data_IF_595009541536
#
_entry.id   IF_595009541536
#
_cell.length_a   1.000
_cell.length_b   1.000
_cell.length_c   1.000
_cell.angle_alpha   90.00
_cell.angle_beta   90.00
_cell.angle_gamma   90.00
#
_symmetry.space_group_name_H-M   'P 1'
#
loop_
_entity.id
_entity.type
_entity.pdbx_description
1 polymer ?
#
# COMPACT_ATOMS: atom_id res chain seq x y z
N UNK A 1 81.77 4.01 -1.03
CA UNK A 1 80.61 2.49 -0.49
C UNK A 1 79.59 2.96 0.40
N UNK A 2 78.62 3.83 -0.46
CA UNK A 2 77.77 4.67 0.22
C UNK A 2 76.35 3.30 0.54
N UNK A 3 76.04 3.02 1.63
CA UNK A 3 75.09 2.59 2.02
C UNK A 3 74.13 2.85 1.68
N UNK A 4 72.67 3.03 0.84
CA UNK A 4 71.68 3.02 0.84
C UNK A 4 70.15 2.45 2.02
N UNK A 5 70.12 2.94 3.04
CA UNK A 5 69.02 2.15 3.91
C UNK A 5 67.63 2.69 3.15
N UNK A 6 67.36 1.65 2.53
CA UNK A 6 65.54 2.05 2.26
C UNK A 6 64.81 1.47 3.30
N UNK A 7 63.84 2.23 4.11
CA UNK A 7 62.99 2.05 4.72
C UNK A 7 62.05 2.27 4.48
N UNK A 8 61.09 0.60 4.89
CA UNK A 8 59.73 0.23 4.19
C UNK A 8 58.52 0.93 5.01
N UNK A 9 58.07 1.23 3.92
CA UNK A 9 56.45 1.92 4.38
C UNK A 9 55.77 1.51 4.74
N UNK A 10 55.61 0.89 6.42
CA UNK A 10 54.38 0.27 6.17
C UNK A 10 52.96 1.05 6.30
N UNK A 11 52.24 0.52 5.32
CA UNK A 11 50.62 1.29 5.09
C UNK A 11 49.72 0.01 5.79
N UNK A 12 50.03 0.49 7.19
CA UNK A 12 48.45 -0.11 8.00
C UNK A 12 47.33 0.25 7.46
N UNK A 13 46.74 -0.71 6.01
CA UNK A 13 45.20 -0.66 6.24
C UNK A 13 44.05 -0.39 7.11
N UNK A 14 43.86 0.62 8.19
CA UNK A 14 42.49 0.95 8.49
C UNK A 14 41.22 0.06 8.29
N UNK A 15 41.25 -1.39 8.54
CA UNK A 15 40.03 -2.05 8.06
C UNK A 15 38.96 -1.66 8.92
N UNK A 16 38.38 -0.87 8.35
CA UNK A 16 37.17 -0.34 9.63
C UNK A 16 36.05 -1.40 9.49
N UNK A 17 35.43 -2.10 10.49
CA UNK A 17 34.51 -3.02 10.38
C UNK A 17 33.16 -2.07 9.93
N UNK A 18 32.66 -1.87 8.73
CA UNK A 18 31.02 -1.64 8.38
C UNK A 18 30.24 -2.60 8.90
N UNK A 19 30.30 -1.99 10.60
CA UNK A 19 29.00 -2.84 11.16
C UNK A 19 27.65 -2.52 9.92
N UNK A 20 27.55 -3.57 9.42
CA UNK A 20 26.09 -3.62 8.93
C UNK A 20 25.13 -3.96 10.04
N UNK A 21 24.71 -2.30 10.27
CA UNK A 21 23.23 -2.60 10.25
C UNK A 21 22.30 -3.20 10.08
N UNK A 22 22.17 -4.30 10.84
CA UNK A 22 21.17 -5.77 10.55
C UNK A 22 19.80 -4.67 10.71
N UNK A 23 19.04 -4.14 9.61
CA UNK A 23 17.53 -3.58 10.08
C UNK A 23 16.85 -4.79 10.48
N UNK A 24 16.75 -4.37 11.82
CA UNK A 24 15.65 -5.65 12.62
C UNK A 24 14.60 -5.52 12.27
N UNK A 25 14.03 -6.63 11.50
CA UNK A 25 12.76 -6.70 10.67
C UNK A 25 11.79 -6.26 11.85
N UNK A 26 10.50 -5.96 11.16
CA UNK A 26 9.77 -5.38 12.05
C UNK A 26 9.05 -6.87 12.79
N UNK A 27 8.49 -6.66 13.76
CA UNK A 27 7.91 -7.85 14.53
C UNK A 27 6.61 -8.41 13.62
N UNK A 28 6.59 -9.08 13.20
CA UNK A 28 4.87 -9.43 12.50
C UNK A 28 3.53 -8.79 13.47
N UNK A 29 2.19 -8.66 12.88
CA UNK A 29 1.29 -8.78 13.53
C UNK A 29 0.42 -9.71 13.26
N UNK A 30 -0.32 -9.77 14.46
CA UNK A 30 -1.06 -10.94 14.99
C UNK A 30 -2.94 -10.09 14.48
N UNK A 31 -3.92 -10.26 13.57
CA UNK A 31 -4.93 -9.43 13.91
C UNK A 31 -6.24 -10.44 13.48
N UNK A 32 -7.57 -10.45 13.37
CA UNK A 32 -7.83 -11.32 13.05
C UNK A 32 -8.86 -10.10 11.75
N UNK A 33 -8.98 -10.59 10.61
CA UNK A 33 -9.01 -10.49 9.87
C UNK A 33 -9.88 -11.21 8.79
N UNK A 34 -10.84 -11.10 7.61
CA UNK A 34 -12.12 -12.04 6.61
C UNK A 34 -13.45 -11.71 7.83
N UNK A 35 -14.09 -11.87 6.89
CA UNK A 35 -15.63 -12.04 7.51
C UNK A 35 -15.57 -13.39 8.47
N UNK A 36 -14.67 -14.48 8.54
CA UNK A 36 -15.07 -15.25 9.21
C UNK A 36 -14.01 -15.01 10.95
N UNK A 37 -13.69 -13.67 10.75
CA UNK A 37 -12.65 -13.59 11.69
C UNK A 37 -11.87 -14.24 12.22
N UNK A 38 -10.75 -14.69 10.80
CA UNK A 38 -9.98 -15.78 11.06
C UNK A 38 -8.61 -14.80 11.50
N UNK A 39 -7.91 -15.63 12.46
CA UNK A 39 -6.07 -14.55 12.89
C UNK A 39 -5.44 -14.53 11.87
N UNK A 40 -4.60 -14.05 11.09
CA UNK A 40 -3.95 -13.75 10.28
C UNK A 40 -2.45 -13.22 11.03
N UNK A 41 -1.34 -13.80 10.42
CA UNK A 41 -0.22 -13.41 11.14
C UNK A 41 0.55 -12.69 10.12
N UNK A 42 0.98 -11.72 10.03
CA UNK A 42 1.68 -11.48 8.77
C UNK A 42 2.70 -10.28 9.06
N UNK A 43 3.29 -9.66 8.22
CA UNK A 43 4.16 -8.07 7.81
C UNK A 43 3.46 -7.18 7.95
N UNK A 44 3.42 -6.11 8.80
CA UNK A 44 2.65 -5.18 8.30
C UNK A 44 3.22 -4.29 7.07
N UNK A 45 4.59 -4.80 6.81
CA UNK A 45 4.81 -3.75 5.65
C UNK A 45 4.45 -4.44 4.24
N UNK A 46 3.66 -5.72 4.51
CA UNK A 46 3.01 -5.65 3.09
C UNK A 46 1.85 -5.19 3.22
N UNK A 47 1.53 -4.28 4.02
CA UNK A 47 0.15 -3.46 3.48
C UNK A 47 0.23 -2.57 2.50
N UNK A 48 -0.42 -3.13 1.72
CA UNK A 48 -0.28 -1.72 0.38
C UNK A 48 -1.47 -0.82 0.16
N UNK A 49 -3.09 -1.28 0.99
CA UNK A 49 -3.62 -0.43 0.20
C UNK A 49 -5.14 -0.66 1.81
N UNK A 50 -5.62 -0.03 2.26
CA UNK A 50 -6.67 0.03 2.99
C UNK A 50 -8.11 0.78 2.19
N UNK A 51 -8.93 0.06 1.91
CA UNK A 51 -10.38 1.20 1.18
C UNK A 51 -11.66 0.54 1.54
N UNK A 52 -12.68 1.33 1.46
CA UNK A 52 -14.30 0.70 1.39
C UNK A 52 -14.04 -0.07 -0.25
N UNK A 53 -14.62 -1.52 0.15
CA UNK A 53 -15.24 -1.79 -1.13
C UNK A 53 -16.66 -2.56 -0.51
N UNK A 54 -17.41 -2.82 -1.87
CA UNK A 54 -18.30 -3.91 -1.47
C UNK A 54 -18.52 -4.55 -0.97
N UNK A 55 -18.68 -5.49 -0.15
CA UNK A 55 -18.69 -6.62 0.35
C UNK A 55 -19.32 -7.69 -0.49
N UNK A 56 -18.90 -8.68 -1.12
CA UNK A 56 -18.75 -10.11 -2.28
C UNK A 56 -20.02 -10.32 -1.05
N UNK A 57 -20.18 -10.41 0.29
CA UNK A 57 -21.73 -11.55 0.74
C UNK A 57 -22.56 -11.18 0.13
N UNK A 58 -22.75 -12.65 -0.83
CA UNK A 58 -24.00 -12.94 -1.24
C UNK A 58 -24.73 -11.66 -2.28
N UNK A 59 -24.25 -12.32 -3.72
CA UNK A 59 -25.13 -11.54 -4.62
C UNK A 59 -26.20 -12.75 -4.47
N UNK A 60 -28.04 -12.08 -4.49
CA UNK A 60 -28.70 -13.34 -4.41
C UNK A 60 -28.96 -13.36 -5.42
N UNK A 61 -29.20 -14.74 -5.84
CA UNK A 61 -29.57 -15.33 -7.57
C UNK A 61 -30.64 -13.86 -8.14
N UNK A 62 -30.61 -13.37 -9.04
CA UNK A 62 -31.16 -12.71 -9.25
C UNK A 62 -32.52 -13.37 -9.84
N UNK A 63 -33.44 -12.91 -8.54
CA UNK A 63 -34.98 -13.51 -9.14
C UNK A 63 -35.42 -12.36 -10.00
N UNK A 64 -35.62 -13.04 -11.41
CA UNK A 64 -36.33 -12.54 -12.61
C UNK A 64 -37.32 -11.68 -12.17
N UNK A 65 -37.04 -10.26 -12.24
CA UNK A 65 -38.10 -9.51 -12.76
C UNK A 65 -37.72 -8.34 -11.67
N UNK A 66 -37.33 -7.79 -10.71
CA UNK A 66 -36.74 -6.54 -10.05
C UNK A 66 -35.10 -6.52 -9.43
N UNK A 67 -34.45 -5.80 -10.37
CA UNK A 67 -32.58 -5.47 -10.20
C UNK A 67 -32.90 -4.47 -9.37
N UNK A 68 -33.18 -4.35 -7.77
CA UNK A 68 -32.48 -3.65 -7.22
C UNK A 68 -31.13 -4.43 -6.28
N UNK A 69 -30.24 -4.42 -7.01
CA UNK A 69 -28.92 -4.66 -6.39
C UNK A 69 -29.06 -3.84 -5.07
N UNK A 70 -29.27 -5.17 -4.61
CA UNK A 70 -28.74 -4.86 -2.81
C UNK A 70 -27.21 -4.38 -2.65
N UNK A 71 -26.93 -3.12 -3.08
CA UNK A 71 -25.52 -2.81 -2.50
C UNK A 71 -25.09 -2.92 -1.13
N UNK A 72 -24.45 -4.23 -0.74
CA UNK A 72 -23.69 -4.03 0.21
C UNK A 72 -23.62 -3.08 1.03
N UNK A 73 -23.27 -3.07 2.30
CA UNK A 73 -22.72 -1.89 2.56
C UNK A 73 -21.04 -1.81 2.38
N UNK A 74 -20.69 -1.15 2.52
CA UNK A 74 -19.11 -0.45 1.92
C UNK A 74 -18.45 -1.11 3.12
N UNK A 75 -17.77 -2.22 3.29
CA UNK A 75 -16.62 -2.56 4.11
C UNK A 75 -15.29 -2.44 4.12
N UNK A 76 -15.02 -1.70 4.82
CA UNK A 76 -13.18 -1.23 4.85
C UNK A 76 -12.43 -2.09 4.25
N UNK A 77 -11.67 -3.03 3.70
CA UNK A 77 -10.80 -4.21 2.83
C UNK A 77 -9.16 -3.68 3.25
N UNK A 78 -8.30 -4.75 3.26
CA UNK A 78 -6.98 -4.31 3.38
C UNK A 78 -6.33 -5.32 1.90
N UNK A 79 -5.93 -4.69 1.55
CA UNK A 79 -4.51 -5.22 0.48
C UNK A 79 -3.06 -5.58 0.74
N UNK A 80 -2.21 -6.51 -0.03
CA UNK A 80 -1.11 -6.85 0.49
C UNK A 80 -0.88 -7.92 1.55
N UNK A 81 -1.48 -8.31 2.66
CA UNK A 81 -1.80 -9.71 3.36
C UNK A 81 -1.72 -10.89 2.68
N UNK A 82 -2.73 -11.11 2.33
CA UNK A 82 -3.17 -12.53 1.23
C UNK A 82 -3.39 -11.77 -0.47
N UNK A 83 -3.52 -13.00 -1.36
CA UNK A 83 -3.83 -12.88 -2.29
C UNK A 83 -4.79 -12.22 -3.30
N UNK A 84 -5.86 -12.18 -1.42
CA UNK A 84 -6.93 -11.46 -2.45
C UNK A 84 -7.30 -10.44 -0.94
N UNK A 85 -8.07 -9.56 -1.41
CA UNK A 85 -8.40 -8.33 -0.14
C UNK A 85 -9.50 -9.32 0.97
N UNK A 86 -8.85 -8.70 2.36
CA UNK A 86 -9.44 -9.14 3.21
C UNK A 86 -10.66 -8.23 4.34
N UNK A 87 -11.71 -7.99 4.53
CA UNK A 87 -12.37 -7.37 5.07
C UNK A 87 -11.61 -7.19 6.85
N UNK A 88 -11.62 -5.40 6.89
CA UNK A 88 -11.31 -5.04 8.34
C UNK A 88 -12.93 -4.68 9.28
N UNK A 89 -12.70 -4.88 10.57
CA UNK A 89 -14.00 -4.49 11.10
C UNK A 89 -13.30 -3.11 11.78
N UNK A 90 -12.69 -2.55 11.63
CA UNK A 90 -12.17 -1.40 11.71
C UNK A 90 -12.31 0.11 10.82
N UNK A 91 -12.07 0.86 11.52
CA UNK A 91 -11.49 2.02 10.18
C UNK A 91 -10.56 1.81 9.84
N UNK A 92 -10.33 2.50 8.44
CA UNK A 92 -8.86 2.50 8.18
C UNK A 92 -7.83 2.79 8.92
N UNK A 93 -7.82 4.09 9.39
CA UNK A 93 -7.41 5.27 10.40
C UNK A 93 -7.01 4.05 11.58
N UNK A 94 -7.78 3.61 12.16
CA UNK A 94 -7.52 3.26 13.47
C UNK A 94 -6.57 1.97 12.90
N UNK A 95 -7.00 0.81 12.11
CA UNK A 95 -6.28 -0.10 11.63
C UNK A 95 -4.52 0.20 11.36
N UNK A 96 -4.54 1.26 10.41
CA UNK A 96 -2.98 1.53 10.02
C UNK A 96 -2.16 2.16 11.35
N UNK A 97 -3.06 2.97 12.53
CA UNK A 97 -2.59 3.32 13.51
C UNK A 97 -2.37 2.01 14.42
N UNK A 98 -3.06 1.16 14.88
CA UNK A 98 -2.58 0.28 15.17
C UNK A 98 -1.43 -1.27 14.89
N UNK A 99 -1.05 -0.89 13.28
CA UNK A 99 0.03 -1.54 13.18
C UNK A 99 0.89 -0.42 12.59
N UNK A 100 1.18 1.34 13.52
CA UNK A 100 1.58 2.24 13.53
C UNK A 100 2.63 2.43 11.60
N UNK A 101 1.69 2.17 10.74
CA UNK A 101 1.62 2.33 9.60
C UNK A 101 1.01 3.77 9.18
N UNK A 102 0.16 4.98 9.86
CA UNK A 102 -0.85 6.10 9.70
C UNK A 102 0.98 6.63 9.21
N UNK A 103 1.39 6.75 9.43
CA UNK A 103 2.76 8.01 8.64
C UNK A 103 3.31 7.93 7.25
N UNK A 104 2.79 6.47 6.94
CA UNK A 104 3.20 5.65 5.63
C UNK A 104 2.13 5.71 4.57
N UNK A 105 0.98 6.28 4.93
CA UNK A 105 0.16 6.22 3.99
C UNK A 105 -0.69 7.67 3.36
N UNK A 106 -0.60 7.94 2.22
CA UNK A 106 -1.16 8.72 1.88
C UNK A 106 -2.94 8.72 1.81
N UNK A 107 -3.67 9.43 1.90
CA UNK A 107 -5.45 9.53 1.99
C UNK A 107 -5.32 9.97 0.71
N UNK A 108 -6.16 8.98 -0.39
CA UNK A 108 -6.92 10.18 -1.51
C UNK A 108 -8.54 9.91 -1.86
N UNK A 109 -9.22 10.30 -2.41
CA UNK A 109 -10.86 10.33 -3.03
C UNK A 109 -11.03 8.97 -4.21
N UNK A 110 -11.07 7.96 -3.69
CA UNK A 110 -12.07 7.16 -4.89
C UNK A 110 -13.27 7.57 -5.08
N UNK A 111 -13.88 7.16 -6.18
CA UNK A 111 -15.68 7.13 -6.43
C UNK A 111 -16.02 6.64 -5.51
N UNK A 112 -15.88 5.52 -4.80
CA UNK A 112 -16.54 4.99 -3.40
C UNK A 112 -16.20 5.33 -2.30
N UNK A 113 -15.48 6.21 -1.55
CA UNK A 113 -15.12 6.89 -0.57
C UNK A 113 -13.32 6.85 -0.32
N UNK A 114 -13.10 7.44 0.70
CA UNK A 114 -11.17 7.26 1.02
C UNK A 114 -10.66 6.01 1.08
N UNK A 115 -9.12 6.55 0.50
CA UNK A 115 -8.85 5.32 -0.16
C UNK A 115 -7.51 5.78 0.66
N UNK A 116 -6.76 4.46 1.39
CA UNK A 116 -5.16 5.09 2.18
C UNK A 116 -4.68 4.21 1.44
N UNK A 117 -3.41 4.63 0.63
CA UNK A 117 -2.55 3.78 -0.07
C UNK A 117 -1.12 4.39 0.66
N UNK A 118 0.00 2.90 0.68
CA UNK A 118 1.10 3.28 1.05
C UNK A 118 1.69 3.84 -0.32
N UNK A 119 2.39 5.26 0.27
CA UNK A 119 2.98 6.21 -0.85
C UNK A 119 3.88 5.24 -1.57
N UNK A 120 5.01 4.49 -1.06
CA UNK A 120 5.85 3.77 -1.22
C UNK A 120 5.60 2.27 -2.62
N UNK A 121 4.29 1.90 -2.42
CA UNK A 121 3.60 0.60 -3.50
C UNK A 121 2.76 2.06 -4.47
N UNK A 122 3.20 2.95 -4.93
CA UNK A 122 2.69 3.17 -6.07
C UNK A 122 3.73 3.54 -7.11
N UNK A 123 2.99 2.28 -8.28
CA UNK A 123 3.88 2.13 -9.46
C UNK A 123 3.88 2.94 -11.01
N UNK A 124 2.46 4.03 -10.96
CA UNK A 124 2.86 4.33 -11.66
C UNK A 124 1.24 5.80 -11.15
N UNK A 125 1.05 6.95 -11.75
CA UNK A 125 -0.18 7.99 -11.49
C UNK A 125 -0.48 8.35 -13.43
N UNK A 126 -1.42 8.62 -13.99
CA UNK A 126 -1.72 9.27 -15.02
C UNK A 126 -3.44 9.31 -15.00
N UNK A 127 -3.22 10.11 -15.75
CA UNK A 127 -4.75 10.78 -16.48
C UNK A 127 -6.03 9.68 -16.95
N UNK A 128 -7.01 9.32 -16.16
CA UNK A 128 -8.18 8.26 -16.64
C UNK A 128 -7.95 8.47 -18.22
N UNK A 129 -7.78 7.24 -18.61
CA UNK A 129 -7.53 6.69 -20.27
C UNK A 129 -8.92 7.12 -20.98
N UNK A 130 -9.98 6.61 -19.94
CA UNK A 130 -11.80 6.64 -20.11
C UNK A 130 -12.52 7.47 -20.19
N UNK A 131 -12.63 8.20 -21.47
CA UNK A 131 -13.39 9.86 -21.05
C UNK A 131 -14.54 9.47 -20.09
N UNK A 132 -15.28 8.26 -19.38
CA UNK A 132 -16.37 7.88 -18.72
C UNK A 132 -16.38 8.16 -17.34
N UNK A 133 -14.57 7.78 -17.57
CA UNK A 133 -14.03 7.93 -15.81
C UNK A 133 -13.86 9.29 -15.58
N UNK A 134 -13.78 10.14 -16.51
CA UNK A 134 -13.21 11.48 -16.63
C UNK A 134 -15.01 12.31 -15.77
N UNK A 135 -15.91 11.76 -16.90
CA UNK A 135 -17.43 12.38 -16.56
C UNK A 135 -17.92 11.63 -14.86
N UNK A 136 -17.46 10.73 -14.27
CA UNK A 136 -17.64 10.34 -13.07
C UNK A 136 -16.70 11.07 -12.45
N UNK A 137 -15.97 11.95 -12.45
CA UNK A 137 -15.17 13.01 -11.77
C UNK A 137 -13.91 12.52 -11.41
N UNK A 138 -13.81 11.43 -11.92
CA UNK A 138 -11.89 10.44 -11.83
C UNK A 138 -10.71 11.45 -12.65
N UNK A 139 -9.88 11.98 -12.06
CA UNK A 139 -8.67 12.90 -12.20
C UNK A 139 -7.55 12.07 -12.74
N UNK A 140 -7.38 11.04 -11.59
CA UNK A 140 -6.57 10.35 -11.81
C UNK A 140 -6.47 8.53 -11.58
N UNK A 141 -5.45 7.94 -12.36
CA UNK A 141 -5.65 6.68 -11.86
C UNK A 141 -4.36 6.22 -11.20
N UNK A 142 -4.33 5.12 -10.33
CA UNK A 142 -3.19 5.29 -9.11
C UNK A 142 -3.20 3.52 -9.33
N UNK A 143 -2.13 3.12 -10.00
CA UNK A 143 -1.34 1.59 -9.43
C UNK A 143 -0.66 1.64 -8.56
N UNK A 144 -0.73 -0.03 -8.13
CA UNK A 144 0.22 -0.06 -7.13
C UNK A 144 0.66 -1.37 -7.24
N UNK A 145 2.15 -1.57 -6.73
CA UNK A 145 3.11 -2.61 -6.72
C UNK A 145 3.29 -2.99 -5.23
N UNK A 146 3.34 -4.55 -5.14
CA UNK A 146 2.80 -5.52 -5.89
C UNK A 146 1.04 -4.80 -6.53
N UNK A 147 1.03 -5.86 -7.49
CA UNK A 147 -0.42 -5.12 -8.26
C UNK A 147 -1.67 -6.18 -7.31
N UNK A 148 -2.92 -5.10 -6.99
CA UNK A 148 -3.75 -5.25 -6.28
C UNK A 148 -4.88 -5.34 -7.09
N UNK A 149 -5.24 -7.08 -6.74
CA UNK A 149 -6.01 -7.80 -7.71
C UNK A 149 -7.50 -7.54 -6.39
N UNK A 150 -8.29 -7.70 -7.15
CA UNK A 150 -9.76 -7.63 -6.58
C UNK A 150 -10.56 -8.83 -6.26
N UNK A 151 -11.21 -9.47 -6.23
CA UNK A 151 -11.90 -10.72 -5.91
C UNK A 151 -12.01 -11.49 -6.85
N UNK A 152 -12.08 -10.95 -8.50
CA UNK A 152 -11.99 -12.03 -9.55
C UNK A 152 -10.56 -12.25 -9.97
N UNK A 153 -9.63 -11.59 -9.25
CA UNK A 153 -8.39 -11.78 -9.70
C UNK A 153 -7.82 -10.71 -10.55
N UNK A 154 -8.45 -10.05 -11.05
CA UNK A 154 -8.66 -8.69 -11.95
C UNK A 154 -7.66 -7.26 -11.65
N UNK A 155 -6.64 -6.96 -12.04
CA UNK A 155 -5.85 -6.16 -11.61
C UNK A 155 -6.55 -4.88 -11.83
N UNK A 156 -7.12 -4.19 -10.70
CA UNK A 156 -7.81 -2.83 -11.54
C UNK A 156 -7.25 -1.42 -10.27
N UNK A 157 -6.58 -0.62 -11.38
CA UNK A 157 -5.93 0.39 -10.97
C UNK A 157 -7.16 1.13 -10.18
N UNK A 158 -6.90 2.30 -9.08
CA UNK A 158 -7.53 3.15 -8.45
C UNK A 158 -7.98 4.36 -9.13
N UNK A 159 -9.44 4.88 -9.21
CA UNK A 159 -9.77 5.91 -9.87
C UNK A 159 -9.98 6.77 -8.84
N UNK A 160 -8.83 7.92 -8.85
CA UNK A 160 -9.04 9.03 -7.76
C UNK A 160 -9.38 10.44 -8.21
N UNK A 161 -10.37 11.59 -7.18
CA UNK A 161 -10.35 12.39 -7.52
C UNK A 161 -9.27 13.78 -7.67
N UNK A 162 -8.24 13.30 -7.27
CA UNK A 162 -7.12 13.97 -6.95
C UNK A 162 -6.34 13.81 -8.84
N UNK A 163 -5.90 15.10 -9.00
CA UNK A 163 -4.73 15.07 -10.30
C UNK A 163 -3.64 14.11 -9.83
N UNK A 164 -3.25 13.54 -11.16
CA UNK A 164 -1.78 13.12 -11.16
C UNK A 164 -0.75 13.98 -10.55
N UNK A 165 -0.99 15.14 -10.73
CA UNK A 165 0.44 16.20 -9.61
C UNK A 165 0.30 16.48 -8.05
N UNK A 166 -1.04 16.51 -8.39
CA UNK A 166 -1.83 16.20 -6.56
C UNK A 166 -1.33 14.73 -5.58
N UNK A 167 -1.56 13.61 -6.50
CA UNK A 167 -1.49 12.37 -5.68
C UNK A 167 0.25 12.42 -5.75
N UNK A 168 0.95 12.96 -6.79
CA UNK A 168 2.49 12.78 -6.63
C UNK A 168 2.96 13.94 -5.60
N UNK A 169 2.67 14.94 -5.31
CA UNK A 169 2.86 15.57 -4.30
C UNK A 169 2.74 14.93 -3.08
N UNK A 170 1.59 14.25 -2.86
CA UNK A 170 1.18 13.69 -1.50
C UNK A 170 2.20 12.45 -1.38
N UNK A 171 2.58 11.62 -2.42
CA UNK A 171 3.33 10.78 -2.36
C UNK A 171 4.78 11.01 -1.86
N UNK A 172 5.61 12.11 -3.09
CA UNK A 172 6.84 12.37 -2.72
C UNK A 172 7.39 13.43 -1.11
N UNK A 173 6.54 13.51 -0.65
CA UNK A 173 6.27 14.23 1.01
C UNK A 173 6.36 12.91 1.88
N UNK A 174 5.61 12.05 1.87
CA UNK A 174 5.62 10.77 2.92
C UNK A 174 7.20 9.89 2.02
N UNK A 175 7.16 9.82 0.99
CA UNK A 175 8.44 8.90 0.76
C UNK A 175 9.92 9.33 1.44
N UNK A 176 9.98 10.80 1.42
CA UNK A 176 11.19 11.38 1.98
C UNK A 176 10.95 11.24 3.83
N UNK A 177 9.78 11.09 4.19
CA UNK A 177 9.74 10.89 5.21
C UNK A 177 10.18 9.21 5.94
N UNK A 178 9.71 8.67 5.07
CA UNK A 178 10.09 6.91 4.99
C UNK A 178 11.81 6.64 4.83
N UNK A 179 12.28 7.36 4.23
CA UNK A 179 13.52 7.15 3.81
C UNK A 179 14.48 8.05 4.89
N UNK A 180 13.58 8.83 5.72
CA UNK A 180 14.82 9.79 6.72
C UNK A 180 14.69 9.00 8.41
N UNK A 181 14.12 8.06 8.40
CA UNK A 181 14.11 7.41 9.26
C UNK A 181 14.52 5.73 9.41
#
# INVERSE_FOLDING_TARGET
MESKFVTPILFAALIMPVMANAAKLPPLAAMKLGENQTTYIFDPNKVTAVAPTYSLTVMPKPVRGNSEVNRGALTPHVWGIAEIPLSINDSPENFLKELQLDTKFIILHSLSGELHIRASSIRYIIEPPLQADRERGAKALVSLDPRVVDWSGVQRPWLVTETPGQVKALADEKRIQEDGE
#
